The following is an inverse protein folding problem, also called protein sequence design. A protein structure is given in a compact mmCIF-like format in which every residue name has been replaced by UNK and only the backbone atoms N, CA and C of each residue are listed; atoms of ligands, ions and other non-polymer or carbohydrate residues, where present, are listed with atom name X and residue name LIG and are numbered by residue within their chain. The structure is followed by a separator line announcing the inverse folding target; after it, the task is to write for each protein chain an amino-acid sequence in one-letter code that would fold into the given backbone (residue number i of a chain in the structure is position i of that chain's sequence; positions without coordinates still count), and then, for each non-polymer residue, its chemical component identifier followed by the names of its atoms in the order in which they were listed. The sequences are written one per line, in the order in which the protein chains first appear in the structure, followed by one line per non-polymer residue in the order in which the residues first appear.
data_IF_830672308151
#
_entry.id   IF_830672308151
#
_cell.length_a   1.000
_cell.length_b   1.000
_cell.length_c   1.000
_cell.angle_alpha   90.00
_cell.angle_beta   90.00
_cell.angle_gamma   90.00
#
_symmetry.space_group_name_H-M   'P 1'
#
loop_
_entity.id
_entity.type
_entity.pdbx_description
1 polymer ?
#
# COMPACT_ATOMS: atom_id res chain seq x y z
N UNK A 1 8.85 -1.03 15.49
CA UNK A 1 7.86 -0.92 14.35
C UNK A 1 7.93 -0.07 13.39
N UNK A 2 7.97 -0.58 11.69
CA UNK A 2 7.70 0.40 11.27
C UNK A 2 7.06 0.27 10.00
N UNK A 3 6.41 0.97 8.89
CA UNK A 3 5.68 0.70 7.35
C UNK A 3 7.08 1.16 6.93
N UNK A 4 6.98 0.56 5.37
CA UNK A 4 8.31 0.55 4.79
C UNK A 4 7.36 0.40 3.10
N UNK A 5 7.43 1.60 2.44
CA UNK A 5 6.89 2.10 1.12
C UNK A 5 7.98 2.35 0.12
N UNK A 6 7.87 1.44 -0.90
CA UNK A 6 8.41 1.17 -2.39
C UNK A 6 8.31 2.55 -3.47
N UNK A 7 8.66 3.17 -3.75
CA UNK A 7 8.58 3.70 -4.87
C UNK A 7 9.33 3.74 -6.20
N UNK A 8 8.54 3.65 -7.64
CA UNK A 8 9.63 3.97 -8.86
C UNK A 8 9.69 4.69 -9.17
N UNK A 9 11.30 4.98 -9.27
CA UNK A 9 11.99 6.46 -9.79
C UNK A 9 12.09 6.75 -10.77
N UNK A 10 11.54 5.79 -11.87
CA UNK A 10 11.62 5.88 -13.43
C UNK A 10 10.79 6.22 -13.47
N UNK A 11 9.11 6.43 -13.21
CA UNK A 11 8.20 7.10 -13.32
C UNK A 11 8.11 8.47 -13.72
N UNK A 12 9.25 9.48 -12.75
CA UNK A 12 9.19 10.48 -12.87
C UNK A 12 8.07 11.51 -12.00
N UNK A 13 7.67 10.82 -11.48
CA UNK A 13 5.96 11.15 -10.87
C UNK A 13 6.32 12.39 -10.38
N UNK A 14 5.35 13.52 -10.46
CA UNK A 14 5.86 14.54 -9.96
C UNK A 14 5.73 14.67 -8.43
N UNK A 15 5.97 15.50 -7.49
CA UNK A 15 5.53 15.39 -5.62
C UNK A 15 4.31 15.44 -5.23
N UNK A 16 3.62 15.49 -5.56
CA UNK A 16 1.45 15.65 -5.27
C UNK A 16 1.66 13.88 -5.93
N UNK A 17 2.10 13.66 -7.19
CA UNK A 17 1.75 12.21 -7.67
C UNK A 17 2.55 10.99 -6.45
N UNK A 18 3.64 11.65 -6.44
CA UNK A 18 3.96 10.63 -5.80
C UNK A 18 3.40 10.63 -4.27
N UNK A 19 3.51 11.80 -3.37
CA UNK A 19 2.44 11.51 -2.23
C UNK A 19 1.70 11.09 -2.32
N UNK A 20 0.73 10.96 -3.46
CA UNK A 20 -0.63 10.23 -3.51
C UNK A 20 -0.61 8.82 -3.37
N UNK A 21 0.37 8.61 -4.12
CA UNK A 21 1.13 6.80 -4.15
C UNK A 21 1.37 6.92 -3.13
N UNK A 22 1.75 7.39 -2.75
CA UNK A 22 2.81 6.80 -1.03
C UNK A 22 1.52 6.86 0.40
N UNK A 23 0.35 7.83 -0.05
CA UNK A 23 -0.65 7.62 0.64
C UNK A 23 -1.04 6.63 0.42
N UNK A 24 -1.93 6.14 -0.76
CA UNK A 24 -2.24 5.12 -0.67
C UNK A 24 -1.77 3.65 -0.48
N UNK A 25 -0.33 3.72 -1.00
CA UNK A 25 0.64 2.69 -0.32
C UNK A 25 0.59 2.32 1.48
N UNK A 26 0.50 3.38 1.88
CA UNK A 26 0.35 3.39 3.72
C UNK A 26 -1.23 2.92 3.85
N UNK A 27 -1.66 3.91 3.13
CA UNK A 27 -3.35 2.67 3.72
C UNK A 27 -4.03 1.59 3.68
N UNK A 28 -3.32 1.10 2.47
CA UNK A 28 -3.91 -0.21 1.95
C UNK A 28 -4.38 -1.18 2.63
N UNK A 29 -3.46 -1.47 3.93
CA UNK A 29 -3.82 -2.41 4.58
C UNK A 29 -4.85 -2.48 5.72
N UNK A 30 -5.17 -0.92 5.63
CA UNK A 30 -6.15 -1.06 6.77
C UNK A 30 -7.52 -0.50 5.34
N UNK A 31 -7.48 -0.15 4.28
CA UNK A 31 -8.60 0.05 3.77
C UNK A 31 -8.57 -0.94 2.72
N UNK A 32 -7.66 -1.80 2.65
CA UNK A 32 -8.22 -3.33 1.66
C UNK A 32 -9.62 -4.14 3.07
N UNK A 33 -9.36 -4.80 3.94
CA UNK A 33 -10.27 -5.08 5.05
C UNK A 33 -11.59 -3.57 4.70
N UNK A 34 -11.79 -2.73 4.60
CA UNK A 34 -12.78 -1.82 4.69
C UNK A 34 -13.20 -2.02 3.54
N UNK A 35 -12.80 -2.23 2.29
CA UNK A 35 -13.46 -2.61 1.22
C UNK A 35 -14.28 -4.06 0.89
N UNK A 36 -13.71 -4.95 2.27
CA UNK A 36 -14.95 -6.00 2.08
C UNK A 36 -15.65 -5.51 2.55
N UNK A 37 -17.23 -5.96 1.92
CA UNK A 37 -18.82 -5.43 1.76
C UNK A 37 -19.39 -6.53 2.48
N UNK A 38 -18.51 -7.89 2.63
CA UNK A 38 -19.16 -9.07 3.55
C UNK A 38 -18.85 -8.12 5.39
N UNK A 39 -18.07 -7.30 5.56
CA UNK A 39 -17.96 -7.00 6.66
C UNK A 39 -18.52 -5.73 6.78
N UNK A 40 -19.74 -5.60 6.35
CA UNK A 40 -20.37 -3.99 6.16
C UNK A 40 -21.82 -4.07 6.62
N UNK A 41 -22.15 -3.27 7.68
CA UNK A 41 -23.64 -2.66 7.61
C UNK A 41 -23.83 -1.35 6.45
N UNK A 42 -24.83 -1.10 6.58
CA UNK A 42 -25.53 0.15 5.85
C UNK A 42 -26.40 0.80 6.70
N UNK A 43 -26.36 2.14 6.47
CA UNK A 43 -27.30 3.37 7.19
C UNK A 43 -28.22 3.57 7.08
N UNK A 44 -29.38 3.60 7.06
CA UNK A 44 -30.32 4.02 6.24
C UNK A 44 -30.81 5.18 6.73
N UNK A 45 -31.37 6.61 5.67
CA UNK A 45 -32.24 7.65 5.94
C UNK A 45 -33.47 7.92 5.04
N UNK A 46 -34.55 7.90 5.23
CA UNK A 46 -35.61 8.04 4.11
C UNK A 46 -35.86 7.29 3.31
N UNK A 47 -35.32 5.91 3.71
CA UNK A 47 -35.23 4.45 2.78
C UNK A 47 -33.67 4.45 1.88
N UNK A 48 -32.94 5.86 1.95
CA UNK A 48 -31.65 5.53 0.75
C UNK A 48 -30.48 5.06 1.55
N UNK A 49 -29.50 4.42 1.25
CA UNK A 49 -28.27 4.55 2.11
C UNK A 49 -27.73 5.87 2.12
N UNK A 50 -27.26 6.52 3.82
CA UNK A 50 -26.69 7.55 3.97
C UNK A 50 -25.13 7.39 4.62
N UNK A 51 -24.59 6.16 4.89
CA UNK A 51 -23.65 5.66 5.58
C UNK A 51 -23.44 4.28 5.42
N UNK A 52 -22.12 4.05 5.46
CA UNK A 52 -21.25 2.85 6.03
C UNK A 52 -20.58 2.24 6.70
N UNK A 53 -20.93 1.35 7.48
CA UNK A 53 -20.08 1.26 8.82
C UNK A 53 -19.75 -0.28 8.71
N UNK A 54 -18.07 0.18 8.53
CA UNK A 54 -17.42 -1.24 8.46
C UNK A 54 -17.13 -1.66 9.63
N UNK A 55 -17.33 -3.24 9.81
CA UNK A 55 -16.94 -4.14 11.38
C UNK A 55 -16.38 -5.29 10.54
N UNK A 56 -15.33 -5.77 11.67
CA UNK A 56 -14.82 -7.12 11.51
C UNK A 56 -13.64 -6.66 10.77
N UNK A 57 -13.03 -5.32 10.96
CA UNK A 57 -11.40 -4.76 10.89
C UNK A 57 -10.81 -5.20 11.90
N UNK A 58 -9.33 -6.24 11.92
CA UNK A 58 -8.81 -6.14 12.90
C UNK A 58 -7.45 -5.79 12.54
N UNK A 59 -6.97 -5.34 13.65
CA UNK A 59 -5.39 -5.13 14.18
C UNK A 59 -4.53 -5.66 14.93
N UNK A 60 -3.45 -6.01 13.94
CA UNK A 60 -2.79 -6.91 15.01
C UNK A 60 -2.29 -6.14 16.48
N UNK A 61 -2.27 -6.55 17.44
CA UNK A 61 -1.95 -6.15 18.65
C UNK A 61 -0.74 -4.72 18.62
N UNK A 62 0.03 -5.55 18.06
CA UNK A 62 1.54 -4.50 18.01
C UNK A 62 1.31 -3.90 17.40
N UNK A 63 0.85 -4.18 16.01
CA UNK A 63 0.76 -2.51 15.35
C UNK A 63 -0.25 -1.31 15.84
N UNK A 64 -1.22 -1.79 16.59
CA UNK A 64 -1.89 -0.90 17.21
C UNK A 64 -0.86 0.12 18.27
N UNK A 65 -0.27 -1.11 19.68
CA UNK A 65 0.45 -0.45 20.44
C UNK A 65 1.93 -0.38 20.17
N UNK A 66 2.35 -0.67 19.18
CA UNK A 66 3.72 0.16 18.89
C UNK A 66 3.91 1.32 17.33
N UNK A 67 2.69 1.06 16.72
CA UNK A 67 2.87 1.64 15.50
C UNK A 67 1.64 2.92 15.47
N UNK A 68 0.46 2.44 15.76
CA UNK A 68 -0.33 3.81 15.81
C UNK A 68 -0.33 4.23 16.69
N UNK A 69 -0.30 3.65 17.86
CA UNK A 69 -0.73 4.30 19.04
C UNK A 69 1.28 5.11 19.67
N UNK A 70 1.86 4.43 18.81
CA UNK A 70 3.40 4.69 19.12
C UNK A 70 4.16 6.05 17.92
N UNK A 71 5.01 5.76 17.46
CA UNK A 71 6.03 6.95 16.91
C UNK A 71 5.38 6.87 15.29
N UNK A 72 4.46 6.12 14.96
CA UNK A 72 4.07 5.80 13.63
C UNK A 72 4.90 5.64 12.23
N UNK A 73 6.06 5.29 12.45
CA UNK A 73 6.95 5.30 11.45
C UNK A 73 7.34 5.43 10.50
N UNK A 74 7.43 5.69 9.12
CA UNK A 74 7.29 5.53 7.74
C UNK A 74 8.49 5.54 7.51
N UNK A 75 8.63 4.12 6.16
CA UNK A 75 10.28 4.87 5.59
C UNK A 75 9.64 4.35 4.15
N UNK A 76 10.16 5.56 2.90
CA UNK A 76 10.02 5.88 1.82
C UNK A 76 11.51 5.26 1.21
N UNK A 77 10.89 4.21 -0.06
CA UNK A 77 12.23 4.02 -0.33
C UNK A 77 12.05 4.29 -1.79
N UNK A 78 13.13 4.07 -2.87
CA UNK A 78 13.04 4.09 -4.25
C UNK A 78 13.61 2.91 -4.72
N UNK A 79 12.71 2.19 -5.81
CA UNK A 79 13.16 1.44 -6.98
C UNK A 79 13.40 1.96 -8.29
N UNK A 80 14.59 1.96 -8.68
CA UNK A 80 15.10 2.06 -10.16
C UNK A 80 14.12 2.23 -11.34
N UNK A 81 13.51 1.21 -10.92
CA UNK A 81 12.45 0.52 -12.21
C UNK A 81 11.55 -0.83 -11.49
N UNK A 82 10.48 -1.33 -12.48
CA UNK A 82 9.67 -1.90 -11.99
C UNK A 82 10.11 -3.73 -11.95
N UNK A 83 11.42 -3.21 -12.41
CA UNK A 83 12.00 -5.15 -12.10
C UNK A 83 12.58 -4.73 -9.97
N UNK A 84 13.18 -4.03 -10.00
CA UNK A 84 13.81 -4.04 -9.05
C UNK A 84 12.57 -3.68 -7.74
N UNK A 85 11.38 -2.78 -8.57
CA UNK A 85 10.69 -3.11 -7.56
C UNK A 85 9.60 -4.72 -7.20
N UNK A 86 9.85 -5.52 -8.27
CA UNK A 86 9.46 -6.79 -8.37
C UNK A 86 10.18 -7.57 -7.59
N UNK A 87 11.85 -7.22 -7.09
CA UNK A 87 12.66 -7.60 -5.97
C UNK A 87 12.05 -7.99 -4.88
N UNK A 88 11.34 -6.81 -4.24
CA UNK A 88 10.80 -6.30 -2.62
C UNK A 88 9.99 -7.43 -2.78
N UNK A 89 8.89 -7.30 -3.48
CA UNK A 89 8.27 -8.94 -4.10
C UNK A 89 8.15 -9.95 -3.52
N UNK A 90 9.37 -10.71 -4.08
CA UNK A 90 10.31 -11.91 -3.85
C UNK A 90 11.04 -11.68 -2.74
N UNK A 91 11.65 -10.75 -1.77
CA UNK A 91 12.28 -10.37 -0.67
C UNK A 91 11.01 -10.90 0.30
N UNK A 92 9.83 -10.17 -0.13
CA UNK A 92 8.76 -10.46 1.00
C UNK A 92 8.11 -11.78 1.06
N UNK A 93 8.36 -12.70 -0.51
CA UNK A 93 7.56 -14.02 -0.14
C UNK A 93 8.60 -14.86 0.38
N UNK A 94 9.34 -14.62 0.10
CA UNK A 94 10.88 -15.60 0.78
C UNK A 94 10.70 -14.83 2.31
N UNK A 95 10.48 -14.34 2.77
CA UNK A 95 10.07 -13.68 4.45
C UNK A 95 8.64 -14.29 4.50
N UNK A 96 7.60 -14.77 4.33
CA UNK A 96 6.41 -15.65 4.36
C UNK A 96 5.39 -14.58 4.26
N UNK A 97 5.76 -13.52 3.72
CA UNK A 97 4.78 -12.18 3.74
C UNK A 97 3.53 -12.36 2.49
N UNK A 98 2.44 -12.45 2.58
CA UNK A 98 1.23 -12.56 1.43
C UNK A 98 1.14 -10.95 0.66
N UNK A 99 0.52 -10.86 -0.26
CA UNK A 99 0.25 -10.22 -1.27
C UNK A 99 -1.16 -9.86 -0.58
N UNK A 100 -1.73 -8.79 -0.51
CA UNK A 100 -3.09 -8.45 -0.21
C UNK A 100 -3.68 -8.81 1.44
N UNK A 101 -2.44 -9.23 2.43
CA UNK A 101 -2.33 -9.28 3.81
C UNK A 101 -1.58 -8.00 4.23
N UNK A 102 -0.08 -8.56 4.07
CA UNK A 102 1.31 -7.65 4.42
C UNK A 102 1.92 -7.50 3.62
N UNK A 103 1.10 -6.74 2.58
CA UNK A 103 1.81 -5.83 1.41
C UNK A 103 0.97 -5.73 0.13
N UNK A 104 0.96 -4.46 -0.07
CA UNK A 104 0.01 -4.37 -1.73
C UNK A 104 0.72 -4.24 -2.67
N UNK A 105 0.29 -3.95 -3.75
CA UNK A 105 0.76 -3.40 -4.98
C UNK A 105 -0.18 -2.50 -5.88
N UNK A 106 0.49 -0.94 -5.34
CA UNK A 106 -0.49 -0.10 -5.74
C UNK A 106 -0.22 0.38 -7.39
N UNK A 107 -1.34 0.36 -8.02
CA UNK A 107 -1.86 0.31 -9.65
C UNK A 107 -1.91 1.60 -9.67
N UNK A 108 -1.17 2.76 -10.52
CA UNK A 108 -2.37 4.16 -10.55
C UNK A 108 -3.26 3.82 -11.91
N UNK A 109 -4.15 4.44 -11.92
CA UNK A 109 -5.24 4.34 -12.93
C UNK A 109 -4.85 5.54 -14.50
N UNK A 110 -3.52 6.01 -14.07
CA UNK A 110 -3.02 6.97 -15.48
C UNK A 110 -3.99 7.95 -16.05
N UNK A 111 -4.89 8.88 -15.41
CA UNK A 111 -6.25 9.19 -15.44
C UNK A 111 -5.12 10.90 -15.39
N UNK A 112 -3.75 10.67 -15.36
CA UNK A 112 -2.96 12.21 -14.72
C UNK A 112 -1.98 12.33 -15.78
N UNK A 113 -0.66 12.29 -15.17
CA UNK A 113 0.90 11.90 -15.49
C UNK A 113 1.55 10.64 -16.02
N UNK A 114 0.41 9.70 -15.57
CA UNK A 114 1.22 8.44 -15.97
C UNK A 114 0.73 7.64 -17.50
N UNK A 115 1.45 7.01 -18.13
CA UNK A 115 1.43 6.13 -19.10
C UNK A 115 1.00 5.16 -18.74
N UNK A 116 -0.17 4.24 -19.47
CA UNK A 116 -0.33 2.83 -19.28
C UNK A 116 0.09 1.97 -19.52
N UNK A 117 1.04 1.23 -18.27
CA UNK A 117 2.00 0.01 -18.41
C UNK A 117 0.99 -1.75 -18.85
N UNK A 118 -0.69 -1.04 -18.65
CA UNK A 118 -0.97 -2.74 -18.58
C UNK A 118 -2.40 -2.28 -18.37
N UNK A 119 -3.30 -3.04 -18.77
CA UNK A 119 -4.81 -2.78 -18.78
C UNK A 119 -5.40 -3.64 -17.80
N UNK A 120 -6.61 -3.43 -16.97
CA UNK A 120 -6.46 -4.47 -15.95
C UNK A 120 -8.19 -4.90 -16.47
N UNK A 121 -8.82 -6.26 -16.04
CA UNK A 121 -9.67 -7.23 -16.43
C UNK A 121 -10.87 -5.92 -16.70
N UNK A 122 -10.89 -4.46 -16.14
CA UNK A 122 -11.92 -3.70 -17.14
C UNK A 122 -11.93 -3.11 -17.95
N UNK A 123 -10.69 -3.17 -18.70
CA UNK A 123 -10.14 -2.23 -19.48
C UNK A 123 -9.71 -0.85 -19.20
N UNK A 124 -9.51 -0.39 -18.24
CA UNK A 124 -8.29 0.28 -17.71
C UNK A 124 -6.71 0.11 -17.29
N UNK A 125 -6.46 1.17 -18.40
CA UNK A 125 -4.93 1.61 -18.31
C UNK A 125 -4.63 1.42 -16.57
N UNK A 126 -3.31 1.25 -16.46
CA UNK A 126 -2.76 0.54 -14.90
C UNK A 126 -1.36 0.87 -15.59
N UNK A 127 -0.23 1.46 -14.29
CA UNK A 127 0.91 1.42 -14.16
C UNK A 127 1.38 1.06 -12.33
N UNK A 128 2.03 0.49 -12.16
CA UNK A 128 2.07 -0.30 -10.80
C UNK A 128 3.68 0.73 -10.76
N UNK A 129 3.23 1.60 -9.48
CA UNK A 129 3.94 3.00 -9.12
C UNK A 129 4.73 2.74 -7.52
N UNK A 130 4.04 1.80 -6.46
CA UNK A 130 4.88 0.97 -5.70
C UNK A 130 4.41 0.21 -4.73
N UNK A 131 5.14 -0.47 -4.19
CA UNK A 131 4.74 -1.38 -3.21
C UNK A 131 4.31 -0.64 -1.88
N UNK A 132 3.29 -1.18 -1.07
CA UNK A 132 3.11 -0.52 0.57
C UNK A 132 3.09 -1.88 1.54
N UNK A 133 3.79 -1.91 2.64
CA UNK A 133 3.75 -2.90 3.58
C UNK A 133 2.85 -2.32 4.72
N UNK A 134 2.08 -3.94 5.08
CA UNK A 134 1.44 -3.27 6.84
C UNK A 134 2.65 -3.24 7.92
N UNK A 135 2.59 -2.26 8.45
CA UNK A 135 3.83 -1.85 9.89
C UNK A 135 4.15 -3.67 10.12
N UNK A 136 5.72 -3.61 9.98
CA UNK A 136 6.33 -4.57 10.26
C UNK A 136 7.13 -4.55 11.74
N UNK A 137 7.53 -5.46 12.19
CA UNK A 137 8.90 -5.53 13.17
C UNK A 137 9.86 -4.72 12.34
N UNK A 138 11.01 -4.12 13.09
CA UNK A 138 11.93 -3.56 12.47
C UNK A 138 12.55 -4.66 11.59
N UNK A 139 13.04 -5.51 12.20
CA UNK A 139 14.52 -6.67 11.68
C UNK A 139 13.84 -7.45 10.48
N UNK A 140 12.34 -7.38 10.45
CA UNK A 140 11.99 -7.58 8.97
C UNK A 140 11.74 -6.66 8.19
N UNK A 141 11.30 -5.15 8.37
CA UNK A 141 11.16 -4.45 7.35
C UNK A 141 12.91 -3.98 7.02
N UNK A 142 13.86 -3.96 7.64
CA UNK A 142 15.44 -3.84 7.43
C UNK A 142 15.52 -4.76 6.67
N UNK A 143 15.28 -5.73 6.80
CA UNK A 143 15.67 -7.19 5.45
C UNK A 143 14.75 -6.64 4.37
N UNK A 144 14.07 -6.17 3.93
CA UNK A 144 13.23 -5.51 2.86
C UNK A 144 13.98 -4.35 2.64
N UNK A 145 14.06 -3.25 3.01
CA UNK A 145 14.67 -1.88 3.04
C UNK A 145 15.76 -1.69 2.67
N UNK A 146 16.98 -2.38 2.95
CA UNK A 146 18.09 -2.40 3.27
C UNK A 146 18.50 -2.68 1.76
N UNK A 147 17.77 -3.46 0.71
CA UNK A 147 18.17 -3.42 -0.92
C UNK A 147 17.79 -2.06 -1.32
N UNK A 148 16.88 -1.30 -0.77
CA UNK A 148 16.53 0.13 -1.51
C UNK A 148 17.13 1.44 -1.09
N UNK A 149 17.59 2.27 -2.00
CA UNK A 149 17.89 3.88 -1.52
C UNK A 149 16.32 4.49 -0.63
N UNK A 150 17.17 5.17 0.42
CA UNK A 150 16.06 6.20 0.72
C UNK A 150 15.34 7.34 -0.65
N UNK A 151 14.39 7.38 -0.87
CA UNK A 151 13.64 8.55 -1.66
C UNK A 151 13.97 9.58 -1.53
N UNK A 152 14.61 9.89 -2.42
CA UNK A 152 15.35 11.23 -2.61
C UNK A 152 15.00 12.13 -3.75
#
# INVERSE_FOLDING_TARGET
MRQVIIARKDLNMSPGKLAAQCCHASLAFLTSQMRDRSQMSKLYRDGEVVAYNPFGMIIEKDIYEEWISGIFTKTICEARNRNQLMKAVSIAQGLGLKEGIDFFLIKDSCLTELEPEEVDENGVGRTLTCIGFKPLPDDIAHQISKKFQLYK
#
